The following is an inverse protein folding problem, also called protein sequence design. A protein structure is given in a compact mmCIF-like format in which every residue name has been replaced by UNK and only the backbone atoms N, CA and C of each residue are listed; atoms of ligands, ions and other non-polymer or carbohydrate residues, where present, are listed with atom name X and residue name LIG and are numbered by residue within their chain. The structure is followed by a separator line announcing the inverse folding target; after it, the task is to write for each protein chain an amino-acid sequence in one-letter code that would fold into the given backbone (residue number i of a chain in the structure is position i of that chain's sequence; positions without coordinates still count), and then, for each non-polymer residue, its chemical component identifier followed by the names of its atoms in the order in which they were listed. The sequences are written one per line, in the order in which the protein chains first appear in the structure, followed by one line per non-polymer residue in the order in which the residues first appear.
data_IF_663429349952
#
_entry.id   IF_663429349952
#
_cell.length_a   1.000
_cell.length_b   1.000
_cell.length_c   1.000
_cell.angle_alpha   90.00
_cell.angle_beta   90.00
_cell.angle_gamma   90.00
#
_symmetry.space_group_name_H-M   'P 1'
#
loop_
_entity.id
_entity.type
_entity.pdbx_description
1 polymer ?
#
# COMPACT_ATOMS: atom_id res chain seq x y z
N UNK A 1 48.56 26.10 1.03
CA UNK A 1 46.87 26.29 0.82
C UNK A 1 46.07 24.98 0.44
N UNK A 2 46.63 24.29 0.15
CA UNK A 2 45.98 23.37 -0.96
C UNK A 2 45.30 22.48 0.54
N UNK A 3 45.49 22.28 1.30
CA UNK A 3 44.96 21.41 2.75
C UNK A 3 43.43 21.99 2.96
N UNK A 4 43.43 23.14 3.27
CA UNK A 4 42.07 24.12 3.53
C UNK A 4 40.69 23.91 2.81
N UNK A 5 41.16 24.06 1.24
CA UNK A 5 40.58 23.64 0.18
C UNK A 5 39.82 22.50 0.46
N UNK A 6 40.08 21.38 0.83
CA UNK A 6 40.02 19.38 0.62
C UNK A 6 39.34 19.94 1.88
N UNK A 7 38.98 19.96 3.10
CA UNK A 7 38.30 20.49 4.36
C UNK A 7 36.78 20.76 3.98
N UNK A 8 36.82 21.82 2.93
CA UNK A 8 35.36 22.92 3.15
C UNK A 8 34.68 22.30 2.00
N UNK A 9 35.74 21.34 1.17
CA UNK A 9 35.06 20.83 -0.43
C UNK A 9 34.03 19.42 0.42
N UNK A 10 34.57 18.37 1.00
CA UNK A 10 34.34 17.89 1.80
C UNK A 10 32.99 17.88 2.32
N UNK A 11 32.65 19.20 3.46
CA UNK A 11 31.84 19.63 4.06
C UNK A 11 30.63 19.82 3.43
N UNK A 12 30.82 20.53 2.35
CA UNK A 12 29.89 20.89 1.32
C UNK A 12 28.99 19.45 0.61
N UNK A 13 29.80 18.96 0.38
CA UNK A 13 29.40 17.17 -0.24
C UNK A 13 28.19 16.91 0.80
N UNK A 14 28.79 16.60 2.10
CA UNK A 14 28.67 16.08 2.68
C UNK A 14 27.05 16.47 3.17
N UNK A 15 26.71 17.69 3.40
CA UNK A 15 25.22 18.36 3.49
C UNK A 15 24.65 18.70 2.25
N UNK A 16 25.12 18.58 1.36
CA UNK A 16 24.54 18.70 -0.37
C UNK A 16 24.08 17.08 -0.09
N UNK A 17 24.67 16.08 0.04
CA UNK A 17 24.43 14.50 0.31
C UNK A 17 23.43 13.87 1.47
N UNK A 18 23.48 14.74 2.73
CA UNK A 18 22.10 14.90 3.64
C UNK A 18 20.78 15.52 3.07
N UNK A 19 21.12 16.70 2.39
CA UNK A 19 19.64 17.37 1.73
C UNK A 19 19.05 16.64 0.61
N UNK A 20 19.49 16.10 -0.27
CA UNK A 20 19.37 15.26 -1.58
C UNK A 20 18.77 13.97 -1.09
N UNK A 21 19.13 13.50 0.08
CA UNK A 21 18.78 12.37 1.03
C UNK A 21 17.27 12.83 0.91
N UNK A 22 16.83 13.27 1.73
CA UNK A 22 15.73 13.92 2.14
C UNK A 22 14.71 14.19 0.84
N UNK A 23 15.01 14.93 0.44
CA UNK A 23 14.45 15.51 -1.41
C UNK A 23 13.88 14.10 -1.71
N UNK A 24 14.77 12.81 -2.01
CA UNK A 24 14.14 11.94 -2.62
C UNK A 24 13.34 11.34 -1.63
N UNK A 25 13.87 11.30 -0.42
CA UNK A 25 12.92 10.37 0.67
C UNK A 25 11.25 10.76 0.56
N UNK A 26 11.13 12.45 0.51
CA UNK A 26 9.94 13.16 0.37
C UNK A 26 9.15 12.74 -1.17
N UNK A 27 10.40 12.75 -1.94
CA UNK A 27 9.35 12.72 -3.00
C UNK A 27 9.05 11.51 -3.63
N UNK A 28 10.03 10.12 -3.02
CA UNK A 28 9.65 8.99 -3.14
C UNK A 28 8.07 8.60 -2.51
N UNK A 29 8.18 9.36 -1.39
CA UNK A 29 6.98 9.30 -0.19
C UNK A 29 5.81 9.85 -0.92
N UNK A 30 5.71 11.12 -1.46
CA UNK A 30 4.64 11.44 -2.20
C UNK A 30 4.24 10.78 -3.62
N UNK A 31 5.14 9.99 -4.30
CA UNK A 31 4.81 9.72 -5.66
C UNK A 31 3.81 8.21 -5.04
N UNK A 32 4.73 7.57 -4.00
CA UNK A 32 3.79 6.50 -3.50
C UNK A 32 2.51 6.49 -2.88
N UNK A 33 2.56 7.66 -2.26
CA UNK A 33 1.05 7.63 -1.35
C UNK A 33 0.23 8.04 -2.91
N UNK A 34 0.36 8.93 -3.72
CA UNK A 34 -0.63 8.88 -4.62
C UNK A 34 -1.35 7.87 -5.14
N UNK A 35 -0.28 7.09 -5.73
CA UNK A 35 -0.68 5.61 -6.17
C UNK A 35 -1.61 4.80 -5.01
N UNK A 36 -0.96 4.65 -3.73
CA UNK A 36 -1.83 4.11 -2.53
C UNK A 36 -2.86 4.44 -2.58
N UNK A 37 -3.18 6.05 -2.55
CA UNK A 37 -4.61 6.55 -2.10
C UNK A 37 -5.60 6.25 -3.12
N UNK A 38 -5.03 6.40 -4.52
CA UNK A 38 -6.26 5.82 -5.59
C UNK A 38 -6.81 4.39 -5.38
N UNK A 39 -6.15 3.37 -5.04
CA UNK A 39 -6.13 2.04 -4.86
C UNK A 39 -6.92 1.94 -3.87
N UNK A 40 -6.53 2.54 -2.11
CA UNK A 40 -7.46 2.29 -1.09
C UNK A 40 -8.37 3.02 -1.46
N UNK A 41 -8.14 4.13 -2.04
CA UNK A 41 -10.17 4.89 -2.41
C UNK A 41 -11.10 4.17 -2.91
N UNK A 42 -10.60 3.23 -3.77
CA UNK A 42 -11.05 1.94 -4.76
C UNK A 42 -11.87 0.89 -3.87
N UNK A 43 -10.80 0.66 -2.89
CA UNK A 43 -11.10 -0.66 -1.79
C UNK A 43 -12.25 -0.17 -1.15
N UNK A 44 -11.91 1.34 -0.55
CA UNK A 44 -12.94 1.79 0.22
C UNK A 44 -14.21 1.92 -0.28
N UNK A 45 -14.15 2.27 -1.46
CA UNK A 45 -15.55 2.83 -2.31
C UNK A 45 -16.38 1.18 -2.33
N UNK A 46 -15.63 0.33 -2.88
CA UNK A 46 -16.54 -1.07 -3.48
C UNK A 46 -16.73 -1.94 -1.69
N UNK A 47 -15.87 -1.74 -0.45
CA UNK A 47 -16.21 -2.20 0.28
C UNK A 47 -17.44 -1.14 1.20
N UNK A 48 -17.86 -0.42 1.01
CA UNK A 48 -18.80 0.54 1.23
C UNK A 48 -19.63 0.13 0.45
N UNK A 49 -19.97 -0.14 -0.70
CA UNK A 49 -21.09 -0.57 -1.67
C UNK A 49 -21.47 -1.67 -0.99
N UNK A 50 -20.45 -2.72 -0.52
CA UNK A 50 -20.97 -3.85 -0.10
C UNK A 50 -21.42 -3.67 0.93
N UNK A 51 -21.41 -2.47 2.06
CA UNK A 51 -22.29 -2.38 3.41
C UNK A 51 -23.37 -2.24 2.94
N UNK A 52 -23.86 -1.48 2.05
CA UNK A 52 -25.14 -0.93 1.55
C UNK A 52 -26.10 -2.07 0.96
N UNK A 53 -25.41 -3.12 0.58
CA UNK A 53 -26.11 -4.39 -0.02
C UNK A 53 -26.32 -5.05 1.17
N UNK A 54 -25.41 -5.32 2.24
CA UNK A 54 -25.25 -6.23 3.00
C UNK A 54 -24.89 -5.80 4.52
N UNK A 55 -26.62 -6.59 5.21
CA UNK A 55 -25.90 -6.45 6.57
C UNK A 55 -24.77 -7.13 7.59
N UNK A 56 -23.72 -6.94 7.74
CA UNK A 56 -22.32 -7.64 7.94
C UNK A 56 -22.92 -7.63 9.59
N UNK A 57 -23.40 -7.42 10.01
CA UNK A 57 -24.16 -7.17 11.78
C UNK A 57 -25.15 -8.97 11.19
N UNK A 58 -26.13 -9.13 10.61
CA UNK A 58 -26.96 -9.84 10.23
C UNK A 58 -25.96 -11.46 10.03
N UNK A 59 -25.46 -11.27 9.29
CA UNK A 59 -23.83 -12.15 8.43
C UNK A 59 -23.28 -12.65 9.57
N UNK A 60 -22.63 -11.70 10.86
CA UNK A 60 -22.20 -12.00 12.10
C UNK A 60 -23.56 -13.26 12.77
N UNK A 61 -24.43 -12.45 13.19
CA UNK A 61 -25.09 -12.96 13.83
C UNK A 61 -25.52 -14.59 13.62
N UNK A 62 -25.98 -14.47 12.24
CA UNK A 62 -26.60 -16.42 11.67
C UNK A 62 -25.36 -16.54 11.49
N UNK A 63 -23.64 -16.21 11.29
CA UNK A 63 -22.58 -17.31 11.39
C UNK A 63 -22.02 -17.67 12.61
N UNK A 64 -22.70 -17.36 13.98
CA UNK A 64 -22.53 -17.76 15.11
C UNK A 64 -23.28 -18.85 15.46
N UNK A 65 -24.13 -18.44 14.91
CA UNK A 65 -25.48 -19.61 15.16
C UNK A 65 -25.30 -20.92 14.61
N UNK A 66 -24.27 -21.14 13.21
CA UNK A 66 -23.91 -21.77 12.54
C UNK A 66 -23.03 -22.62 12.78
N UNK A 67 -22.01 -21.62 13.02
CA UNK A 67 -20.99 -22.41 14.03
C UNK A 67 -19.76 -23.29 12.68
N UNK A 68 -20.27 -22.89 11.14
CA UNK A 68 -19.30 -23.31 10.39
C UNK A 68 -18.86 -22.14 9.64
N UNK A 69 -17.34 -22.57 9.10
CA UNK A 69 -16.97 -21.59 8.37
C UNK A 69 -17.38 -22.00 7.04
N UNK A 70 -18.13 -22.87 6.52
CA UNK A 70 -19.15 -23.15 4.90
C UNK A 70 -20.00 -21.87 4.96
N UNK A 71 -20.63 -21.80 6.07
CA UNK A 71 -21.74 -20.97 6.28
C UNK A 71 -21.41 -19.22 5.42
N UNK A 72 -20.07 -18.72 5.36
CA UNK A 72 -19.76 -17.75 5.04
C UNK A 72 -19.80 -17.97 3.50
N UNK A 73 -19.49 -19.54 2.88
CA UNK A 73 -19.78 -19.19 1.63
C UNK A 73 -20.51 -19.65 0.79
N UNK A 74 -21.60 -20.16 1.68
CA UNK A 74 -22.79 -20.43 1.17
C UNK A 74 -24.10 -19.14 1.29
N UNK A 75 -23.60 -17.81 2.37
CA UNK A 75 -24.12 -16.53 2.45
C UNK A 75 -23.92 -15.76 1.04
N UNK A 76 -22.74 -16.11 0.79
CA UNK A 76 -21.66 -15.18 -0.79
C UNK A 76 -22.40 -15.73 -1.58
N UNK A 77 -22.57 -16.88 -1.62
CA UNK A 77 -23.00 -17.62 -2.97
C UNK A 77 -24.58 -17.48 -3.18
N UNK A 78 -25.20 -16.63 -2.28
CA UNK A 78 -26.77 -16.04 -2.33
C UNK A 78 -26.80 -14.53 -2.21
N UNK A 79 -25.79 -13.72 -2.35
CA UNK A 79 -25.63 -12.72 -2.26
C UNK A 79 -25.58 -12.37 -4.35
N UNK A 80 -26.60 -10.97 -4.15
CA UNK A 80 -26.24 -10.45 -5.19
C UNK A 80 -25.52 -10.24 -6.01
N UNK A 81 -25.50 -10.49 -7.93
CA UNK A 81 -24.39 -10.08 -8.11
C UNK A 81 -23.22 -9.03 -8.11
N UNK A 82 -24.17 -8.32 -7.63
CA UNK A 82 -23.03 -6.76 -7.84
C UNK A 82 -22.27 -6.95 -6.39
N UNK A 83 -22.98 -7.26 -5.34
CA UNK A 83 -21.72 -7.34 -4.08
C UNK A 83 -20.57 -8.41 -4.50
N UNK A 84 -21.04 -9.58 -5.70
CA UNK A 84 -19.85 -10.61 -5.74
C UNK A 84 -18.98 -9.88 -6.52
N UNK A 85 -19.08 -8.77 -7.25
CA UNK A 85 -18.37 -7.55 -8.64
C UNK A 85 -17.07 -7.65 -7.39
N UNK A 86 -18.17 -6.42 -6.39
CA UNK A 86 -17.30 -5.50 -5.55
C UNK A 86 -16.45 -6.63 -4.28
N UNK A 87 -16.63 -7.56 -4.06
CA UNK A 87 -15.78 -8.33 -3.04
C UNK A 87 -14.59 -8.73 -4.42
N UNK A 88 -14.77 -9.19 -5.77
CA UNK A 88 -13.78 -9.69 -6.52
C UNK A 88 -13.62 -8.12 -6.79
N UNK A 89 -13.58 -7.10 -6.60
CA UNK A 89 -13.01 -5.82 -6.87
C UNK A 89 -12.08 -5.57 -5.68
N UNK A 90 -12.66 -5.99 -4.45
CA UNK A 90 -11.39 -5.57 -2.94
C UNK A 90 -10.30 -6.27 -3.39
N UNK A 91 -10.69 -7.54 -3.57
CA UNK A 91 -9.46 -8.82 -3.73
C UNK A 91 -8.41 -8.10 -4.42
N UNK A 92 -8.84 -8.08 -6.00
CA UNK A 92 -8.14 -7.74 -6.97
C UNK A 92 -7.37 -6.19 -6.73
N UNK A 93 -7.60 -5.37 -6.09
CA UNK A 93 -7.15 -4.13 -5.43
C UNK A 93 -6.40 -4.28 -4.72
N UNK A 94 -7.08 -5.27 -3.58
CA UNK A 94 -5.78 -5.93 -2.54
C UNK A 94 -4.66 -6.23 -3.08
N UNK A 95 -4.64 -7.32 -3.35
CA UNK A 95 -3.66 -7.94 -4.09
C UNK A 95 -2.26 -7.13 -4.92
N UNK A 96 -3.02 -6.12 -5.83
CA UNK A 96 -2.41 -4.78 -6.92
C UNK A 96 -1.55 -4.12 -5.80
N UNK A 97 -2.82 -3.51 -4.61
CA UNK A 97 -1.71 -2.98 -3.45
C UNK A 97 -0.66 -3.48 -2.88
N UNK A 98 -1.19 -4.88 -2.36
CA UNK A 98 -0.18 -5.81 -2.01
C UNK A 98 1.42 -5.89 -2.64
N UNK A 99 1.13 -6.09 -4.11
CA UNK A 99 2.08 -6.32 -4.68
C UNK A 99 2.72 -4.95 -5.30
N UNK A 100 1.94 -3.93 -5.13
CA UNK A 100 2.77 -2.75 -5.59
C UNK A 100 3.72 -2.46 -4.33
N UNK A 101 3.35 -2.57 -2.97
CA UNK A 101 4.19 -2.50 -1.23
C UNK A 101 5.21 -3.08 -1.84
N UNK A 102 5.10 -4.32 -2.06
CA UNK A 102 6.22 -5.25 -2.21
C UNK A 102 7.16 -4.76 -3.37
N UNK A 103 6.27 -4.33 -4.75
CA UNK A 103 7.68 -3.94 -5.22
C UNK A 103 8.71 -2.71 -4.99
N UNK A 104 8.03 -2.03 -4.26
CA UNK A 104 8.32 -0.33 -4.23
C UNK A 104 9.38 -0.97 -2.68
N UNK A 105 8.94 -1.63 -1.90
CA UNK A 105 10.05 -2.08 -0.76
C UNK A 105 11.39 -2.87 -1.54
N UNK A 106 11.02 -3.39 -2.26
CA UNK A 106 12.37 -4.03 -2.99
C UNK A 106 12.75 -3.31 -3.15
N UNK A 107 12.58 -2.77 -4.53
CA UNK A 107 13.58 -0.98 -5.21
C UNK A 107 14.39 -0.49 -3.84
N UNK A 108 12.94 0.26 -3.06
CA UNK A 108 14.11 0.58 -1.97
C UNK A 108 15.03 -0.03 -1.49
N UNK A 109 15.38 -0.88 -1.05
CA UNK A 109 16.45 -2.02 -0.93
C UNK A 109 17.61 -1.87 -1.88
N UNK A 110 17.48 -2.12 -3.39
CA UNK A 110 18.59 -2.45 -3.85
C UNK A 110 19.41 -0.98 -4.47
N UNK A 111 18.28 0.22 -4.14
CA UNK A 111 19.29 1.20 -4.14
C UNK A 111 19.63 2.25 -3.14
N UNK A 112 19.54 1.69 -1.92
CA UNK A 112 20.15 1.83 -0.62
C UNK A 112 21.26 0.39 -0.57
N UNK A 113 21.44 -0.28 -1.82
CA UNK A 113 22.46 -1.24 -1.44
C UNK A 113 23.52 -0.85 -2.45
N UNK A 114 23.05 0.18 -3.53
CA UNK A 114 23.61 0.91 -4.79
C UNK A 114 24.72 2.07 -3.84
N UNK A 115 24.08 2.67 -3.37
CA UNK A 115 24.24 3.90 -2.89
C UNK A 115 25.77 3.90 -1.51
N UNK A 116 25.74 2.89 -1.35
CA UNK A 116 27.23 2.07 -0.35
C UNK A 116 28.22 1.79 -0.53
N UNK A 117 28.18 1.45 -2.80
CA UNK A 117 29.36 1.53 -3.05
C UNK A 117 29.75 2.46 -4.09
N UNK A 118 29.73 3.56 -3.62
CA UNK A 118 30.17 4.32 -4.30
C UNK A 118 30.54 5.65 -3.14
#
# INVERSE_FOLDING_TARGET
MAFFKKHMVSSGIQLKKAIMRRVYLAYAVRRVFHALTLKTAGIVLFAWGIFLQVSIGNVIANARQAADASYFAYAFAQTEFIVQAFMVGVIILSIWLAHDIYRTWKGAHTEAAGLVRF
#
